data_IF_073073600858
#
_entry.id   IF_073073600858
#
_cell.length_a   1.000
_cell.length_b   1.000
_cell.length_c   1.000
_cell.angle_alpha   90.00
_cell.angle_beta   90.00
_cell.angle_gamma   90.00
#
_symmetry.space_group_name_H-M   'P 1'
#
loop_
_entity.id
_entity.type
_entity.pdbx_description
1 polymer ?
#
# COMPACT_ATOMS: atom_id res chain seq x y z
N UNK A 1 8.21 9.89 19.24
CA UNK A 1 9.00 9.29 18.33
C UNK A 1 10.38 9.66 17.64
N UNK A 2 11.40 9.19 17.45
CA UNK A 2 12.29 9.85 16.63
C UNK A 2 12.08 9.05 15.02
N UNK A 3 12.50 9.51 13.85
CA UNK A 3 12.51 8.69 12.94
C UNK A 3 13.73 9.52 12.20
N UNK A 4 14.58 8.94 11.62
CA UNK A 4 15.37 9.02 10.00
C UNK A 4 15.25 8.17 9.04
N UNK A 5 14.80 9.37 8.34
CA UNK A 5 14.46 8.55 6.57
C UNK A 5 15.93 8.66 5.80
N UNK A 6 16.88 9.22 6.04
CA UNK A 6 18.08 9.97 5.79
C UNK A 6 18.55 10.74 4.23
N UNK A 7 17.20 11.38 4.32
CA UNK A 7 17.05 12.52 2.94
C UNK A 7 15.86 13.11 3.77
N UNK A 8 15.60 14.64 3.32
CA UNK A 8 14.02 15.61 3.49
C UNK A 8 13.11 14.86 3.18
N UNK A 9 12.08 14.96 4.30
CA UNK A 9 10.63 14.62 4.13
C UNK A 9 9.94 15.84 3.40
N UNK A 10 9.30 15.72 2.47
CA UNK A 10 8.75 16.75 1.99
C UNK A 10 7.26 16.72 2.12
N UNK A 11 6.64 15.55 2.31
CA UNK A 11 5.40 15.38 2.92
C UNK A 11 5.05 14.42 3.83
N UNK A 12 4.14 14.40 4.48
CA UNK A 12 3.70 13.31 5.70
C UNK A 12 1.97 13.20 5.47
N UNK A 13 1.59 12.39 5.76
CA UNK A 13 0.33 11.89 5.61
C UNK A 13 -0.30 10.42 6.53
N UNK A 14 -0.99 11.08 6.98
CA UNK A 14 -1.76 10.15 8.08
C UNK A 14 -2.97 9.47 7.06
N UNK A 15 -2.84 8.03 7.20
CA UNK A 15 -3.93 6.56 6.36
C UNK A 15 -3.84 5.54 7.22
N UNK A 16 -5.12 5.66 7.89
CA UNK A 16 -5.25 4.92 8.65
C UNK A 16 -4.80 5.05 9.97
N UNK A 17 -4.17 4.13 10.42
CA UNK A 17 -3.45 4.16 11.43
C UNK A 17 -1.71 3.95 11.23
N UNK A 18 -1.56 4.34 10.43
CA UNK A 18 -0.21 4.94 9.65
C UNK A 18 -0.05 6.13 9.38
N UNK A 19 1.68 7.18 9.66
CA UNK A 19 1.95 8.05 9.66
C UNK A 19 3.06 7.81 8.16
N UNK A 20 2.61 8.17 6.92
CA UNK A 20 3.85 8.01 5.48
C UNK A 20 4.78 8.97 5.49
N UNK A 21 5.93 9.12 5.32
CA UNK A 21 6.81 10.29 5.14
C UNK A 21 7.29 9.80 4.09
N UNK A 22 7.00 10.67 2.60
CA UNK A 22 7.65 10.82 1.58
C UNK A 22 8.61 11.99 1.20
N UNK A 23 9.75 11.05 0.55
CA UNK A 23 10.50 12.29 -0.05
C UNK A 23 10.74 12.09 -1.91
N UNK A 24 11.10 13.16 -2.57
CA UNK A 24 11.36 13.20 -3.89
C UNK A 24 12.37 12.27 -4.68
N UNK A 25 13.18 12.16 -3.71
CA UNK A 25 14.25 11.12 -4.07
C UNK A 25 13.74 9.38 -4.30
N UNK A 26 12.21 9.21 -3.93
CA UNK A 26 11.89 8.04 -3.56
C UNK A 26 11.87 7.51 -2.34
N UNK A 27 12.48 7.59 -1.47
CA UNK A 27 12.37 7.18 0.10
C UNK A 27 10.75 7.26 0.57
N UNK A 28 10.38 6.34 1.28
CA UNK A 28 9.41 6.37 1.82
C UNK A 28 9.72 5.65 3.53
N UNK A 29 9.10 6.53 4.25
CA UNK A 29 9.28 6.05 5.72
C UNK A 29 7.48 5.84 5.93
N UNK A 30 7.34 4.86 6.96
CA UNK A 30 6.14 4.45 7.39
C UNK A 30 6.11 4.34 8.67
N UNK A 31 5.25 4.84 9.75
CA UNK A 31 4.67 4.34 11.16
C UNK A 31 3.75 3.74 11.55
N UNK A 32 3.88 2.66 12.16
CA UNK A 32 2.98 2.17 12.43
C UNK A 32 2.27 2.10 13.61
N UNK A 33 1.25 2.76 13.96
CA UNK A 33 0.68 3.44 15.48
C UNK A 33 0.76 2.74 16.53
N UNK A 34 0.21 1.42 15.90
CA UNK A 34 -0.17 0.31 17.00
C UNK A 34 1.27 -0.56 17.22
N UNK A 35 2.25 -0.87 16.38
CA UNK A 35 3.47 -1.60 16.63
C UNK A 35 4.45 -0.67 16.72
N UNK A 36 4.22 0.60 16.85
CA UNK A 36 5.00 2.05 17.40
C UNK A 36 6.53 1.73 16.33
N UNK A 37 6.41 1.31 15.50
CA UNK A 37 7.78 0.91 14.83
C UNK A 37 7.72 1.46 13.65
N UNK A 38 8.88 2.34 13.12
CA UNK A 38 9.20 2.63 11.24
C UNK A 38 9.90 2.02 10.60
N UNK A 39 9.75 2.11 9.49
CA UNK A 39 9.99 0.85 8.24
C UNK A 39 10.48 1.81 7.43
N UNK A 40 11.14 1.94 6.66
CA UNK A 40 12.26 2.45 5.29
C UNK A 40 11.97 1.78 4.13
N UNK A 41 10.95 2.40 3.08
CA UNK A 41 11.49 1.57 1.67
C UNK A 41 11.71 2.59 0.42
N UNK A 42 12.49 1.86 -0.27
CA UNK A 42 12.92 2.66 -1.36
C UNK A 42 12.30 2.54 -2.62
N UNK A 43 11.36 3.83 -3.00
CA UNK A 43 11.37 3.60 -4.46
C UNK A 43 11.27 4.96 -5.75
N UNK A 44 10.69 4.48 -6.57
CA UNK A 44 10.97 5.46 -7.88
C UNK A 44 10.96 7.14 -7.08
N UNK A 45 11.46 8.20 -8.12
CA UNK A 45 11.49 9.41 -7.51
C UNK A 45 9.86 9.70 -7.55
N UNK A 46 9.28 10.48 -6.25
CA UNK A 46 7.42 11.16 -6.82
C UNK A 46 7.12 12.15 -6.92
N UNK A 47 6.91 12.15 -7.96
CA UNK A 47 6.31 13.42 -8.70
C UNK A 47 5.29 14.48 -7.87
N UNK A 48 3.98 13.06 -7.64
CA UNK A 48 2.81 13.19 -7.73
C UNK A 48 2.19 12.37 -6.39
N UNK A 49 1.11 12.99 -5.41
CA UNK A 49 0.70 12.08 -4.73
C UNK A 49 -1.15 12.24 -4.18
N UNK A 50 -1.92 11.42 -4.07
CA UNK A 50 -3.58 12.22 -3.51
C UNK A 50 -3.57 10.72 -2.19
N UNK A 51 -4.08 11.08 -1.04
CA UNK A 51 -4.47 10.60 -0.40
C UNK A 51 -5.78 10.76 -0.29
N UNK A 52 -6.92 9.14 0.36
CA UNK A 52 -8.02 8.86 0.39
C UNK A 52 -8.06 7.68 1.53
N UNK A 53 -8.77 8.74 2.61
CA UNK A 53 -9.04 8.38 3.43
C UNK A 53 -8.26 6.87 4.69
N UNK A 54 -7.54 5.82 3.74
CA UNK A 54 -6.93 4.93 4.55
C UNK A 54 -6.41 3.89 3.39
N UNK A 55 -5.85 4.63 2.04
CA UNK A 55 -4.65 4.83 1.37
C UNK A 55 -4.13 5.88 0.61
N UNK A 56 -2.82 5.71 0.27
CA UNK A 56 -2.38 7.50 -0.74
C UNK A 56 -1.88 6.30 -1.71
N UNK A 57 -1.76 6.58 -2.74
CA UNK A 57 -1.55 6.81 -4.24
C UNK A 57 -0.36 7.73 -4.48
N UNK A 58 0.40 7.29 -5.03
CA UNK A 58 1.95 8.08 -5.54
C UNK A 58 2.17 7.80 -6.73
N UNK A 59 2.19 8.97 -7.85
CA UNK A 59 2.87 8.88 -8.89
C UNK A 59 4.15 8.98 -9.08
N UNK A 60 5.27 8.33 -9.73
CA UNK A 60 6.46 8.16 -10.20
C UNK A 60 7.34 9.08 -11.26
N UNK A 61 8.57 9.33 -11.14
CA UNK A 61 9.12 10.05 -12.92
C UNK A 61 8.91 8.75 -13.78
N UNK A 62 8.98 7.72 -13.62
CA UNK A 62 8.87 6.52 -14.65
C UNK A 62 7.43 6.05 -15.09
N UNK A 63 6.29 6.82 -14.83
CA UNK A 63 5.06 6.67 -15.30
C UNK A 63 4.91 5.16 -13.98
N UNK A 64 5.46 4.59 -13.41
CA UNK A 64 4.99 4.02 -12.15
C UNK A 64 3.40 4.55 -11.41
N UNK A 65 2.59 3.76 -11.10
CA UNK A 65 1.68 4.38 -9.69
C UNK A 65 2.19 3.49 -8.78
N UNK A 66 2.09 4.04 -7.91
CA UNK A 66 2.49 3.00 -6.10
C UNK A 66 1.31 3.35 -5.22
N UNK A 67 -0.02 2.25 -4.70
CA UNK A 67 -0.14 1.96 -3.90
C UNK A 67 0.25 2.11 -2.60
N UNK A 68 0.08 2.79 -1.00
CA UNK A 68 0.44 2.53 -0.07
C UNK A 68 -0.66 2.68 1.07
N UNK A 69 -0.93 1.65 1.98
CA UNK A 69 -1.91 1.85 2.62
C UNK A 69 -2.02 0.32 3.69
N UNK A 70 -2.81 0.37 4.12
CA UNK A 70 -3.04 -1.46 4.92
C UNK A 70 -3.30 -2.09 3.92
N UNK A 71 -2.96 -3.44 3.91
CA UNK A 71 -3.63 -4.26 3.23
C UNK A 71 -5.22 -5.23 3.96
N UNK A 72 -6.06 -4.38 3.51
CA UNK A 72 -7.57 -5.28 3.88
C UNK A 72 -6.86 -6.85 3.73
N UNK A 73 -6.74 -7.32 4.66
CA UNK A 73 -6.99 -8.42 4.73
C UNK A 73 -8.29 -8.65 4.25
N UNK A 74 -8.29 -9.89 2.85
CA UNK A 74 -10.03 -10.45 3.13
C UNK A 74 -10.56 -10.36 3.99
N UNK A 75 -11.50 -9.71 4.43
CA UNK A 75 -12.43 -9.91 5.60
C UNK A 75 -13.51 -11.03 5.32
N UNK A 76 -13.07 -12.22 4.40
CA UNK A 76 -13.11 -13.70 4.35
C UNK A 76 -13.16 -14.18 5.69
N UNK A 77 -13.87 -13.67 6.81
CA UNK A 77 -14.96 -14.77 7.57
C UNK A 77 -16.49 -14.61 6.71
N UNK A 78 -16.20 -15.28 5.23
CA UNK A 78 -17.51 -15.64 5.34
C UNK A 78 -18.28 -16.72 5.81
N UNK A 79 -19.26 -16.19 6.65
CA UNK A 79 -20.05 -17.32 7.53
C UNK A 79 -21.05 -17.88 6.04
N UNK A 80 -20.73 -18.98 5.59
CA UNK A 80 -21.41 -19.64 5.37
C UNK A 80 -22.39 -20.18 6.16
N UNK A 81 -23.65 -20.70 6.47
CA UNK A 81 -24.14 -20.64 7.41
C UNK A 81 -24.15 -22.51 7.55
N UNK A 82 -24.82 -22.24 8.90
CA UNK A 82 -25.08 -24.16 9.44
C UNK A 82 -25.62 -25.11 8.63
N UNK A 83 -24.90 -25.73 8.15
CA UNK A 83 -25.04 -27.17 7.70
C UNK A 83 -25.12 -28.36 8.75
N UNK A 84 -25.44 -29.14 8.55
CA UNK A 84 -25.38 -30.38 9.71
C UNK A 84 -23.83 -31.35 9.31
N UNK A 85 -23.70 -30.83 8.64
CA UNK A 85 -21.81 -32.18 8.59
C UNK A 85 -20.70 -30.80 8.55
N UNK A 86 -20.53 -29.61 9.07
CA UNK A 86 -19.16 -29.02 9.94
C UNK A 86 -19.10 -27.81 8.17
N UNK A 87 -18.09 -27.24 8.49
CA UNK A 87 -17.33 -26.36 7.10
C UNK A 87 -16.37 -26.83 5.65
N UNK A 88 -16.92 -27.12 4.61
CA UNK A 88 -16.37 -28.15 3.52
C UNK A 88 -15.89 -26.57 3.06
N UNK A 89 -14.41 -26.59 2.62
CA UNK A 89 -13.46 -25.30 2.09
C UNK A 89 -13.23 -25.28 0.32
N UNK A 90 -14.37 -25.25 -0.07
CA UNK A 90 -14.22 -24.75 -1.43
C UNK A 90 -14.05 -24.05 -2.25
N UNK A 91 -12.32 -23.63 -2.20
CA UNK A 91 -11.43 -22.79 -2.96
C UNK A 91 -11.97 -21.79 -4.14
N UNK A 92 -11.32 -20.88 -4.24
CA UNK A 92 -11.38 -19.93 -5.27
C UNK A 92 -10.81 -20.66 -6.09
N UNK A 93 -11.07 -20.23 -7.55
CA UNK A 93 -10.10 -20.85 -8.84
C UNK A 93 -8.71 -20.32 -9.11
N UNK A 94 -7.60 -20.94 -9.52
CA UNK A 94 -6.32 -20.47 -8.84
C UNK A 94 -5.66 -19.42 -9.61
N UNK A 95 -6.69 -18.18 -10.71
CA UNK A 95 -6.00 -17.11 -10.87
C UNK A 95 -5.90 -16.22 -10.86
N UNK A 96 -6.57 -15.97 -9.59
CA UNK A 96 -6.30 -14.84 -9.18
C UNK A 96 -5.64 -14.20 -8.02
N UNK A 97 -4.90 -15.71 -7.50
CA UNK A 97 -3.80 -15.42 -6.29
C UNK A 97 -2.58 -15.05 -6.73
N UNK A 98 -2.53 -15.26 -8.05
CA UNK A 98 -1.10 -14.60 -8.29
C UNK A 98 -0.45 -13.57 -8.45
N UNK A 99 -1.69 -12.39 -8.29
CA UNK A 99 -1.66 -10.87 -8.61
C UNK A 99 -1.08 -10.25 -7.22
N UNK A 100 -1.53 -10.81 -6.44
CA UNK A 100 -1.06 -10.24 -4.72
C UNK A 100 0.34 -11.06 -4.26
N UNK A 101 1.28 -10.21 -4.05
CA UNK A 101 2.42 -10.78 -3.86
C UNK A 101 2.10 -11.08 -2.36
N UNK A 102 2.45 -12.36 -2.07
CA UNK A 102 2.84 -13.34 -1.42
C UNK A 102 3.97 -12.97 -0.35
N UNK A 103 3.72 -12.24 0.36
CA UNK A 103 5.19 -11.39 1.05
C UNK A 103 4.17 -12.00 2.90
N UNK A 104 3.63 -13.30 3.54
CA UNK A 104 3.61 -13.55 4.44
C UNK A 104 4.89 -13.55 5.28
N UNK A 105 5.14 -12.29 6.22
CA UNK A 105 5.55 -12.55 7.67
C UNK A 105 5.60 -11.20 7.72
N UNK A 106 4.82 -10.49 9.24
CA UNK A 106 4.82 -9.60 10.23
C UNK A 106 4.52 -8.27 9.64
N UNK A 107 4.08 -7.56 9.41
CA UNK A 107 3.46 -5.65 9.67
C UNK A 107 4.37 -5.63 8.27
N UNK A 108 4.43 -5.92 7.59
CA UNK A 108 5.23 -5.03 6.20
C UNK A 108 4.12 -3.84 6.02
N UNK A 109 4.25 -2.66 5.65
CA UNK A 109 3.46 -2.00 4.67
C UNK A 109 3.94 -2.78 3.29
N UNK A 110 2.30 -2.44 2.47
CA UNK A 110 2.59 -2.63 1.43
C UNK A 110 2.52 -1.49 0.67
N UNK A 111 3.49 -1.22 0.14
CA UNK A 111 3.89 -0.12 -1.70
C UNK A 111 4.00 -1.39 -2.28
N UNK A 112 2.85 -1.17 -2.92
CA UNK A 112 2.60 -1.93 -4.10
C UNK A 112 2.10 -1.29 -5.70
N UNK A 113 3.00 -1.53 -6.52
CA UNK A 113 3.05 -0.59 -8.10
C UNK A 113 2.16 -1.26 -8.48
N UNK A 114 1.02 -0.78 -8.99
CA UNK A 114 -0.40 -0.62 -9.42
C UNK A 114 -0.31 -0.79 -11.11
N UNK A 115 0.06 -0.29 -11.44
CA UNK A 115 0.01 1.06 -12.56
C UNK A 115 2.01 1.15 -13.26
N UNK A 116 1.88 1.06 -13.92
CA UNK A 116 2.75 1.84 -15.21
C UNK A 116 2.59 2.17 -16.56
N UNK A 117 3.04 3.49 -16.59
CA UNK A 117 2.86 3.72 -18.33
C UNK A 117 4.33 3.25 -19.26
N UNK A 118 4.08 2.32 -20.03
CA UNK A 118 4.71 1.56 -20.78
C UNK A 118 5.90 2.62 -21.14
N UNK A 119 5.58 3.73 -22.05
CA UNK A 119 6.37 5.31 -22.16
C UNK A 119 7.27 5.54 -21.26
N UNK A 120 7.11 5.26 -19.85
CA UNK A 120 8.03 5.73 -18.91
C UNK A 120 7.42 7.14 -18.57
N UNK A 121 6.77 7.75 -18.92
CA UNK A 121 6.16 9.40 -18.83
C UNK A 121 5.92 9.71 -17.26
N UNK A 122 6.39 10.22 -17.06
CA UNK A 122 5.96 11.07 -15.28
C UNK A 122 5.03 11.24 -14.99
N UNK A 123 4.04 10.58 -13.96
CA UNK A 123 3.00 10.79 -13.53
C UNK A 123 2.87 12.67 -13.03
N UNK A 124 2.73 13.38 -13.67
CA UNK A 124 2.69 14.92 -13.14
C UNK A 124 1.53 15.10 -12.22
N UNK A 125 0.21 14.08 -12.00
CA UNK A 125 -0.89 14.78 -11.50
C UNK A 125 -1.97 13.31 -10.44
N UNK A 126 -2.03 13.01 -9.69
CA UNK A 126 -3.03 12.16 -9.35
C UNK A 126 -4.02 13.04 -8.76
N UNK A 127 -5.65 12.37 -8.95
CA UNK A 127 -6.52 12.87 -8.01
C UNK A 127 -7.72 11.72 -7.57
N UNK A 128 -7.72 11.44 -6.65
CA UNK A 128 -8.29 9.93 -6.07
C UNK A 128 -9.78 10.41 -5.10
N UNK A 129 -10.89 9.94 -5.71
CA UNK A 129 -12.00 10.21 -5.02
C UNK A 129 -12.77 9.28 -4.59
N UNK A 130 -13.57 8.79 -3.36
CA UNK A 130 -13.74 7.47 -2.67
C UNK A 130 -15.47 8.40 -2.52
N UNK A 131 -16.17 7.42 -3.63
CA UNK A 131 -17.94 7.52 -3.08
C UNK A 131 -18.68 6.95 -1.91
#
# INVERSE_FOLDING_TARGET
GVFVLGVPVEALFFVGNQLIATSHTGKIGVWNAVTKHWQVQDVVPINSYDAAGTFLLLGCNNGSIYYVGERQRPSGRVAAGTGPHGPNWLLFPPQDVQKFPLRMKDNDLLVTELYRDPSEDAVTALSVYLT
#
